data_IF_994021419711
#
_entry.id   IF_994021419711
#
_cell.length_a   1.000
_cell.length_b   1.000
_cell.length_c   1.000
_cell.angle_alpha   90.00
_cell.angle_beta   90.00
_cell.angle_gamma   90.00
#
_symmetry.space_group_name_H-M   'P 1'
#
loop_
_entity.id
_entity.type
_entity.pdbx_description
1 polymer ?
#
# COMPACT_ATOMS: atom_id res chain seq x y z
N UNK A 1 45.28 -32.18 6.68
CA UNK A 1 44.18 -31.34 7.72
C UNK A 1 43.70 -29.55 7.15
N UNK A 2 42.92 -29.25 6.56
CA UNK A 2 42.86 -27.94 6.75
C UNK A 2 42.56 -26.97 8.29
N UNK A 3 43.97 -26.12 7.82
CA UNK A 3 44.44 -25.44 9.40
C UNK A 3 42.81 -24.39 9.19
N UNK A 4 42.37 -24.22 10.72
CA UNK A 4 41.35 -24.12 11.29
C UNK A 4 41.63 -22.56 10.85
N UNK A 5 41.24 -21.67 10.06
CA UNK A 5 41.61 -19.90 9.75
C UNK A 5 40.97 -19.74 10.82
N UNK A 6 42.16 -18.58 11.79
CA UNK A 6 41.49 -18.08 13.12
C UNK A 6 40.85 -16.61 11.84
N UNK A 7 39.17 -16.94 12.59
CA UNK A 7 38.21 -16.37 11.98
C UNK A 7 38.65 -15.10 12.84
N UNK A 8 38.45 -13.89 11.79
CA UNK A 8 38.77 -12.48 12.10
C UNK A 8 37.61 -12.14 12.21
N UNK A 9 37.11 -11.66 13.75
CA UNK A 9 35.94 -11.57 14.46
C UNK A 9 36.00 -9.98 14.12
N UNK A 10 36.99 -9.47 14.27
CA UNK A 10 37.03 -7.67 13.77
C UNK A 10 36.34 -7.64 12.54
N UNK A 11 36.57 -8.22 11.20
CA UNK A 11 36.74 -7.90 9.94
C UNK A 11 34.91 -7.97 9.57
N UNK A 12 34.33 -9.14 10.84
CA UNK A 12 32.80 -9.34 10.64
C UNK A 12 32.45 -8.30 11.64
N UNK A 13 32.56 -7.81 12.60
CA UNK A 13 32.28 -6.90 13.34
C UNK A 13 31.85 -5.67 12.74
N UNK A 14 33.10 -5.16 12.37
CA UNK A 14 33.19 -4.10 10.87
C UNK A 14 31.86 -4.38 9.95
N UNK A 15 32.18 -5.23 9.66
CA UNK A 15 30.91 -5.27 8.19
C UNK A 15 29.44 -5.36 8.41
N UNK A 16 29.20 -6.19 9.46
CA UNK A 16 28.14 -5.86 10.43
C UNK A 16 27.90 -4.63 11.16
N UNK A 17 28.76 -3.76 11.59
CA UNK A 17 28.31 -2.57 11.91
C UNK A 17 28.09 -1.33 10.97
N UNK A 18 28.98 -2.14 9.49
CA UNK A 18 28.38 -1.25 8.43
C UNK A 18 26.76 -0.94 7.76
N UNK A 19 26.16 -2.11 8.06
CA UNK A 19 24.86 -2.65 7.82
C UNK A 19 24.97 -2.52 6.26
N UNK A 20 25.50 -2.77 5.38
CA UNK A 20 25.79 -2.59 3.83
C UNK A 20 25.41 -4.09 3.50
N UNK A 21 25.56 -5.39 4.06
CA UNK A 21 25.31 -6.73 3.96
C UNK A 21 24.59 -7.26 5.05
N UNK A 22 23.75 -8.14 4.86
CA UNK A 22 22.63 -9.12 5.21
C UNK A 22 23.76 -9.90 5.99
N UNK A 23 23.41 -10.84 7.27
CA UNK A 23 24.01 -11.76 8.08
C UNK A 23 24.40 -12.85 7.27
N UNK A 24 23.72 -12.89 6.30
CA UNK A 24 23.73 -14.50 5.51
C UNK A 24 24.30 -14.29 4.32
N UNK A 25 24.79 -12.44 4.14
CA UNK A 25 26.50 -12.25 2.99
C UNK A 25 27.12 -12.36 3.67
N UNK A 26 27.56 -11.82 5.03
CA UNK A 26 28.55 -11.70 5.93
C UNK A 26 28.97 -12.83 6.35
N UNK A 27 28.13 -14.22 6.83
CA UNK A 27 28.25 -15.43 6.84
C UNK A 27 28.78 -16.24 5.94
N UNK A 28 28.90 -15.75 4.94
CA UNK A 28 29.39 -16.42 3.19
C UNK A 28 30.54 -15.47 2.81
N UNK A 29 31.11 -14.19 3.17
CA UNK A 29 31.69 -14.04 2.82
C UNK A 29 33.01 -14.51 3.57
N UNK A 30 32.50 -14.24 4.81
CA UNK A 30 33.87 -14.89 5.80
C UNK A 30 33.81 -16.30 6.41
N UNK A 31 33.43 -17.09 5.29
CA UNK A 31 33.44 -18.50 5.82
C UNK A 31 32.46 -18.94 6.97
N UNK A 32 32.08 -18.48 7.81
CA UNK A 32 30.94 -18.46 8.99
C UNK A 32 29.91 -19.21 8.82
N UNK A 33 29.69 -19.84 9.76
CA UNK A 33 28.22 -20.63 10.17
C UNK A 33 27.28 -19.08 10.44
N UNK A 34 25.90 -18.98 9.39
CA UNK A 34 25.29 -17.42 10.01
C UNK A 34 25.01 -17.71 11.11
N UNK A 35 24.59 -19.15 11.99
CA UNK A 35 24.04 -19.26 13.20
C UNK A 35 24.99 -19.20 14.62
N UNK A 36 26.73 -18.89 14.03
CA UNK A 36 27.91 -19.05 15.04
C UNK A 36 27.84 -17.12 14.96
N UNK A 37 27.93 -16.56 13.96
CA UNK A 37 27.72 -14.93 13.06
C UNK A 37 26.63 -14.41 14.55
N UNK A 38 25.30 -14.73 14.66
CA UNK A 38 24.01 -14.48 15.32
C UNK A 38 24.44 -14.59 16.92
N UNK A 39 25.08 -15.90 17.41
CA UNK A 39 25.24 -16.06 18.36
C UNK A 39 26.54 -15.18 18.72
N UNK A 40 27.40 -14.56 18.34
CA UNK A 40 28.82 -13.67 18.16
C UNK A 40 27.83 -12.20 18.53
N UNK A 41 26.75 -12.03 17.63
CA UNK A 41 26.36 -10.83 17.86
C UNK A 41 25.67 -10.14 18.95
N UNK A 42 24.78 -11.35 19.43
CA UNK A 42 24.00 -11.52 20.70
C UNK A 42 24.92 -11.80 22.00
N UNK A 43 26.20 -12.14 21.74
CA UNK A 43 26.56 -12.35 23.47
C UNK A 43 27.89 -10.78 22.76
N UNK A 44 28.03 -10.43 22.01
CA UNK A 44 28.95 -8.92 21.81
C UNK A 44 28.59 -7.89 21.48
N UNK A 45 26.85 -8.03 21.91
CA UNK A 45 26.00 -6.63 21.49
C UNK A 45 26.22 -5.74 20.55
N UNK A 46 26.89 -6.44 19.04
CA UNK A 46 26.95 -5.66 18.31
C UNK A 46 25.53 -4.92 17.64
N UNK A 47 25.81 -3.71 17.48
CA UNK A 47 24.51 -2.82 16.72
C UNK A 47 24.95 -2.03 15.18
N UNK A 48 24.03 -2.19 14.57
CA UNK A 48 23.92 -1.74 13.27
C UNK A 48 24.26 -0.73 12.79
N UNK A 49 25.04 0.59 12.78
CA UNK A 49 24.83 1.61 12.84
C UNK A 49 23.95 2.27 11.50
N UNK A 50 23.09 2.46 12.03
CA UNK A 50 21.88 2.76 10.99
C UNK A 50 21.96 3.75 10.07
N UNK A 51 23.46 3.90 9.56
CA UNK A 51 23.68 4.74 8.19
C UNK A 51 22.92 4.34 7.00
N UNK A 52 21.74 4.94 6.13
CA UNK A 52 21.43 4.65 4.81
C UNK A 52 20.09 3.84 4.87
N UNK A 53 19.29 4.59 4.71
CA UNK A 53 18.28 3.85 3.39
C UNK A 53 18.85 3.34 2.49
N UNK A 54 18.13 2.68 2.11
CA UNK A 54 17.77 0.95 1.33
C UNK A 54 17.78 2.20 -0.13
N UNK A 55 18.69 2.39 -0.54
CA UNK A 55 18.96 2.46 -2.26
C UNK A 55 18.50 1.30 -2.90
N UNK A 56 16.98 0.39 -3.56
CA UNK A 56 16.81 -0.60 -4.20
C UNK A 56 17.22 0.49 -5.48
N UNK A 57 18.21 0.20 -6.24
CA UNK A 57 18.46 1.07 -7.53
C UNK A 57 19.19 -0.23 -8.50
N UNK A 58 19.05 -1.29 -8.67
CA UNK A 58 19.07 -1.70 -9.94
C UNK A 58 20.30 -1.48 -10.93
N UNK A 59 20.75 -1.80 -11.52
CA UNK A 59 21.72 -0.84 -12.33
C UNK A 59 21.14 -0.79 -13.84
N UNK A 60 20.55 0.55 -14.06
CA UNK A 60 21.14 0.45 -16.39
C UNK A 60 21.77 2.29 -15.79
N UNK A 61 22.68 2.05 -16.78
CA UNK A 61 24.14 3.09 -16.93
C UNK A 61 23.77 4.32 -17.21
N UNK A 62 23.77 6.06 -16.42
CA UNK A 62 24.53 7.27 -17.31
C UNK A 62 24.82 8.19 -16.26
N UNK A 63 26.23 8.74 -16.51
CA UNK A 63 26.99 9.51 -16.26
C UNK A 63 26.78 10.88 -14.94
N UNK A 64 27.31 11.14 -14.02
CA UNK A 64 26.81 12.31 -13.21
C UNK A 64 26.66 13.84 -13.25
N UNK A 65 25.99 14.27 -12.78
CA UNK A 65 26.24 16.00 -12.41
C UNK A 65 26.67 16.34 -10.60
N UNK A 66 27.53 17.01 -10.89
CA UNK A 66 27.95 17.45 -9.27
C UNK A 66 27.53 17.81 -8.90
N UNK A 67 27.90 17.68 -7.56
CA UNK A 67 27.03 18.55 -6.50
C UNK A 67 27.62 20.04 -5.75
N UNK A 68 27.02 20.99 -5.79
CA UNK A 68 27.67 22.13 -4.86
C UNK A 68 27.06 22.02 -3.44
N UNK A 69 27.87 22.21 -2.16
CA UNK A 69 27.97 22.52 -0.83
C UNK A 69 26.15 23.17 -0.62
N UNK A 70 25.87 22.93 0.27
CA UNK A 70 24.65 23.19 1.02
C UNK A 70 24.78 23.91 2.11
N UNK A 71 24.65 25.13 1.58
CA UNK A 71 24.57 26.73 2.88
C UNK A 71 23.31 26.17 3.97
N UNK A 72 23.23 26.30 5.21
CA UNK A 72 22.18 26.43 6.30
C UNK A 72 20.90 26.86 5.63
N UNK A 73 19.79 26.61 5.79
CA UNK A 73 18.29 27.12 5.27
C UNK A 73 18.07 27.64 6.89
N UNK A 74 16.88 28.67 6.49
CA UNK A 74 16.16 29.09 7.64
C UNK A 74 15.36 28.70 8.35
N UNK A 75 15.02 28.83 9.17
CA UNK A 75 13.68 28.10 9.51
C UNK A 75 11.98 27.30 8.65
N UNK A 76 11.95 26.51 8.06
CA UNK A 76 10.93 26.22 7.59
C UNK A 76 9.51 26.29 8.17
N UNK A 77 8.71 27.47 7.92
CA UNK A 77 7.38 27.00 7.86
C UNK A 77 6.43 25.79 7.40
N UNK A 78 5.41 25.23 8.12
CA UNK A 78 4.76 24.22 8.37
C UNK A 78 4.07 24.42 6.95
N UNK A 79 4.25 22.99 5.95
CA UNK A 79 3.60 23.16 4.56
C UNK A 79 1.82 22.82 5.28
N UNK A 80 1.14 22.96 4.57
CA UNK A 80 -0.22 22.94 4.07
C UNK A 80 -0.20 21.51 4.11
N UNK A 81 -1.68 20.91 4.93
CA UNK A 81 -1.65 19.39 4.59
C UNK A 81 -2.28 19.19 3.29
N UNK A 82 -1.26 18.63 2.72
CA UNK A 82 -1.51 17.84 1.13
C UNK A 82 -2.38 16.55 1.94
N UNK A 83 -3.35 16.56 2.59
CA UNK A 83 -4.34 15.14 2.60
C UNK A 83 -5.03 14.25 1.33
N UNK A 84 -5.13 15.40 0.49
CA UNK A 84 -5.92 15.57 -1.03
C UNK A 84 -4.91 14.26 -1.78
N UNK A 85 -3.63 14.76 -1.63
CA UNK A 85 -3.04 14.16 -3.11
C UNK A 85 -2.32 12.06 -2.38
N UNK A 86 -2.72 12.05 -1.87
CA UNK A 86 -2.35 10.60 -1.03
C UNK A 86 -3.85 9.67 -1.35
N UNK A 87 -4.96 10.46 -0.96
CA UNK A 87 -6.13 9.84 -1.55
C UNK A 87 -6.07 9.72 -3.06
N UNK A 88 -6.08 10.65 -3.98
CA UNK A 88 -6.27 9.89 -5.73
C UNK A 88 -5.49 9.11 -6.16
N UNK A 89 -3.79 9.34 -5.47
CA UNK A 89 -3.25 8.32 -5.37
C UNK A 89 -3.31 6.59 -5.25
N UNK A 90 -4.30 6.52 -4.36
CA UNK A 90 -4.98 5.14 -3.93
C UNK A 90 -6.02 4.66 -4.76
N UNK A 91 -6.97 5.73 -4.73
CA UNK A 91 -7.66 4.97 -5.93
C UNK A 91 -7.65 4.76 -7.34
N UNK A 92 -6.76 5.39 -7.96
CA UNK A 92 -5.92 5.11 -9.06
C UNK A 92 -4.86 3.54 -9.24
N UNK A 93 -4.90 3.72 -7.90
CA UNK A 93 -4.08 1.94 -7.85
C UNK A 93 -4.89 1.03 -7.71
N UNK A 94 -6.39 1.88 -7.23
CA UNK A 94 -7.04 0.33 -6.93
C UNK A 94 -7.72 0.03 -8.10
N UNK A 95 -8.07 1.22 -8.89
CA UNK A 95 -8.75 1.10 -10.15
C UNK A 95 -7.73 0.06 -11.25
N UNK A 96 -6.50 0.45 -11.53
CA UNK A 96 -5.70 -0.30 -12.16
C UNK A 96 -5.60 -1.83 -11.51
N UNK A 97 -5.40 -2.05 -10.21
CA UNK A 97 -5.30 -3.28 -9.41
C UNK A 97 -6.91 -3.75 -10.05
N UNK A 98 -7.78 -3.41 -9.90
CA UNK A 98 -9.44 -3.98 -10.69
C UNK A 98 -9.26 -4.27 -11.94
N UNK A 99 -8.67 -3.29 -13.20
CA UNK A 99 -8.73 -3.60 -14.03
C UNK A 99 -7.72 -4.86 -14.66
N UNK A 100 -6.40 -5.42 -13.99
CA UNK A 100 -5.79 -6.16 -14.13
C UNK A 100 -6.75 -7.23 -13.61
N UNK A 101 -6.94 -7.54 -12.43
CA UNK A 101 -7.69 -8.21 -12.19
C UNK A 101 -8.93 -9.20 -13.20
N UNK A 102 -9.55 -8.00 -13.78
CA UNK A 102 -10.25 -8.22 -14.89
C UNK A 102 -10.16 -8.75 -15.84
N UNK A 103 -8.78 -8.19 -16.42
CA UNK A 103 -8.94 -8.60 -17.94
C UNK A 103 -7.65 -10.11 -17.42
N UNK A 104 -7.12 -10.43 -16.45
CA UNK A 104 -6.98 -11.83 -16.03
C UNK A 104 -8.44 -13.07 -15.61
N UNK A 105 -9.40 -11.93 -15.64
CA UNK A 105 -10.93 -12.87 -15.21
C UNK A 105 -11.07 -13.48 -16.77
N UNK A 106 -10.93 -12.07 -17.75
CA UNK A 106 -11.67 -12.64 -19.47
C UNK A 106 -10.58 -13.30 -19.81
N UNK A 107 -9.34 -13.24 -19.62
CA UNK A 107 -8.25 -14.27 -20.25
C UNK A 107 -8.70 -15.43 -19.92
N UNK A 108 -8.43 -16.06 -18.33
CA UNK A 108 -8.40 -17.03 -17.72
C UNK A 108 -9.80 -17.98 -18.19
N UNK A 109 -11.09 -16.73 -18.73
CA UNK A 109 -12.22 -17.64 -18.99
C UNK A 109 -12.13 -17.95 -20.56
N UNK A 110 -11.71 -17.21 -21.18
CA UNK A 110 -11.12 -17.07 -22.51
C UNK A 110 -10.73 -18.72 -23.31
N UNK A 111 -9.70 -18.72 -22.37
CA UNK A 111 -8.87 -19.71 -22.48
C UNK A 111 -9.05 -21.30 -21.67
N UNK A 112 -10.48 -21.21 -20.63
CA UNK A 112 -10.59 -21.92 -19.67
C UNK A 112 -10.33 -23.36 -20.41
N UNK A 113 -10.91 -24.11 -20.98
CA UNK A 113 -10.87 -25.15 -21.77
C UNK A 113 -9.82 -25.77 -22.24
N UNK A 114 -8.93 -24.77 -23.07
CA UNK A 114 -7.66 -25.05 -23.64
C UNK A 114 -6.84 -25.06 -22.34
N UNK A 115 -6.54 -24.72 -21.11
CA UNK A 115 -6.03 -24.76 -20.07
C UNK A 115 -6.40 -25.99 -19.52
N UNK A 116 -7.64 -26.42 -19.32
CA UNK A 116 -7.70 -27.78 -18.81
C UNK A 116 -7.37 -28.74 -19.46
N UNK A 117 -7.19 -28.64 -20.78
CA UNK A 117 -7.00 -29.94 -21.73
C UNK A 117 -5.79 -29.89 -21.59
N UNK A 118 -4.83 -28.77 -21.79
CA UNK A 118 -3.14 -28.96 -21.34
C UNK A 118 -3.20 -29.48 -19.94
N UNK A 119 -3.58 -29.21 -18.82
CA UNK A 119 -3.38 -29.60 -17.32
C UNK A 119 -3.85 -30.95 -17.73
N UNK A 120 -5.05 -31.38 -18.55
CA UNK A 120 -5.13 -33.04 -18.39
C UNK A 120 -4.54 -34.13 -19.20
N UNK A 121 -3.94 -33.24 -20.10
CA UNK A 121 -2.55 -33.96 -21.55
C UNK A 121 -1.51 -34.37 -20.47
N UNK A 122 -0.76 -33.08 -19.97
CA UNK A 122 0.43 -33.31 -18.90
C UNK A 122 0.08 -34.13 -17.77
N UNK A 123 -1.26 -34.14 -16.85
CA UNK A 123 -1.01 -34.68 -16.22
C UNK A 123 -1.70 -36.24 -16.18
N UNK A 124 -1.87 -36.86 -17.71
CA UNK A 124 -2.50 -38.07 -17.73
C UNK A 124 -1.33 -39.58 -17.38
N UNK A 125 -0.44 -39.04 -17.32
CA UNK A 125 0.41 -40.10 -16.76
C UNK A 125 0.92 -40.57 -15.34
N UNK A 126 0.03 -39.31 -14.69
CA UNK A 126 0.12 -39.19 -13.27
C UNK A 126 -0.03 -40.46 -12.09
N UNK A 127 0.12 -40.88 -11.19
CA UNK A 127 -0.16 -42.11 -11.01
C UNK A 127 -1.39 -41.66 -9.90
N UNK A 128 -1.87 -40.42 -9.86
CA UNK A 128 -3.00 -40.16 -8.84
C UNK A 128 -3.03 -38.57 -9.21
N UNK A 129 -4.50 -38.24 -9.10
CA UNK A 129 -5.26 -36.65 -9.32
C UNK A 129 -4.53 -35.62 -8.31
N UNK A 130 -3.76 -35.67 -7.34
CA UNK A 130 -3.38 -34.94 -6.16
C UNK A 130 -2.86 -33.86 -7.28
N UNK A 131 -2.24 -33.94 -7.95
CA UNK A 131 -1.18 -32.71 -9.21
C UNK A 131 -2.43 -31.95 -10.46
N UNK A 132 -2.84 -32.98 -10.80
CA UNK A 132 -4.65 -32.07 -11.58
C UNK A 132 -5.10 -31.56 -11.18
N UNK A 133 -5.52 -32.01 -9.87
CA UNK A 133 -6.73 -31.36 -8.74
C UNK A 133 -6.11 -30.00 -8.48
N UNK A 134 -4.75 -29.96 -8.08
CA UNK A 134 -4.20 -28.84 -7.51
C UNK A 134 -4.37 -27.57 -8.83
N UNK A 135 -4.26 -28.24 -9.90
CA UNK A 135 -3.43 -27.42 -11.49
C UNK A 135 -5.05 -27.12 -11.56
N UNK A 136 -6.06 -27.47 -11.98
CA UNK A 136 -7.86 -27.11 -12.18
C UNK A 136 -7.83 -26.26 -11.01
N UNK A 137 -7.87 -26.74 -9.64
CA UNK A 137 -8.46 -25.53 -8.67
C UNK A 137 -7.51 -24.04 -8.91
N UNK A 138 -6.13 -23.87 -9.17
CA UNK A 138 -5.66 -22.76 -9.34
C UNK A 138 -6.04 -21.85 -10.38
N UNK A 139 -6.76 -22.63 -11.73
CA UNK A 139 -7.28 -21.84 -12.68
C UNK A 139 -8.79 -21.64 -12.65
N UNK A 140 -9.57 -21.88 -11.53
CA UNK A 140 -10.79 -22.34 -11.56
C UNK A 140 -11.19 -20.51 -10.54
N UNK A 141 -12.46 -19.89 -10.92
CA UNK A 141 -12.61 -18.36 -11.14
C UNK A 141 -13.36 -18.02 -10.15
N UNK A 142 -13.68 -18.71 -9.11
CA UNK A 142 -14.48 -18.93 -8.01
C UNK A 142 -13.66 -17.59 -6.89
N UNK A 143 -12.76 -17.94 -6.63
CA UNK A 143 -11.85 -17.30 -5.62
C UNK A 143 -11.53 -15.77 -6.13
N UNK A 144 -11.22 -15.68 -7.52
CA UNK A 144 -10.83 -14.20 -8.24
C UNK A 144 -12.30 -13.33 -8.31
N UNK A 145 -13.18 -14.42 -8.33
CA UNK A 145 -14.76 -13.67 -8.86
C UNK A 145 -15.50 -12.69 -7.60
N UNK A 146 -14.98 -13.43 -6.09
CA UNK A 146 -15.60 -12.65 -4.81
C UNK A 146 -14.35 -12.00 -4.88
N UNK A 147 -12.96 -11.46 -5.20
CA UNK A 147 -12.24 -10.56 -4.68
C UNK A 147 -12.55 -9.54 -6.04
N UNK A 148 -12.81 -9.58 -7.14
CA UNK A 148 -13.53 -8.31 -8.01
C UNK A 148 -14.42 -7.75 -7.42
N UNK A 149 -15.54 -8.83 -6.53
CA UNK A 149 -16.81 -8.59 -6.31
C UNK A 149 -16.49 -7.05 -4.91
N UNK A 150 -15.63 -7.86 -4.27
CA UNK A 150 -15.13 -7.26 -2.69
C UNK A 150 -14.62 -6.05 -3.09
N UNK A 151 -13.77 -5.65 -4.41
CA UNK A 151 -13.26 -4.51 -4.51
C UNK A 151 -13.92 -3.75 -5.20
N UNK A 152 -14.69 -4.13 -6.24
CA UNK A 152 -15.95 -3.38 -6.68
C UNK A 152 -17.13 -2.75 -5.23
N UNK A 153 -17.33 -3.19 -4.08
CA UNK A 153 -18.05 -2.88 -3.42
C UNK A 153 -17.11 -1.57 -2.45
N UNK A 154 -15.84 -1.95 -2.01
CA UNK A 154 -15.11 -1.15 -1.47
C UNK A 154 -14.86 0.30 -2.12
N UNK A 155 -14.57 0.07 -3.83
CA UNK A 155 -14.89 1.31 -3.99
C UNK A 155 -16.40 1.92 -4.33
N UNK A 156 -17.31 1.46 -4.61
CA UNK A 156 -18.32 2.36 -4.22
C UNK A 156 -18.64 2.69 -3.11
N UNK A 157 -17.90 1.83 -1.79
CA UNK A 157 -18.55 2.30 -0.66
C UNK A 157 -17.57 3.88 -0.35
N UNK A 158 -16.15 3.60 -1.00
CA UNK A 158 -14.94 4.86 -1.39
C UNK A 158 -15.90 6.34 -1.65
N UNK A 159 -16.43 5.82 -2.90
CA UNK A 159 -17.51 6.88 -4.09
C UNK A 159 -18.55 7.52 -3.34
N UNK A 160 -19.17 6.80 -2.37
CA UNK A 160 -20.36 7.16 -1.43
C UNK A 160 -19.47 8.15 0.24
N UNK A 161 -18.59 7.57 0.39
CA UNK A 161 -18.47 8.65 1.46
C UNK A 161 -17.87 9.91 1.01
N UNK A 162 -17.69 10.36 -0.30
CA UNK A 162 -17.19 11.52 -0.63
C UNK A 162 -18.51 12.11 -1.29
N UNK A 163 -19.90 11.49 -1.44
CA UNK A 163 -21.47 12.17 -1.04
C UNK A 163 -21.37 12.63 0.50
N UNK A 164 -20.96 14.18 0.53
CA UNK A 164 -21.70 14.65 1.48
C UNK A 164 -23.13 14.32 1.87
N UNK A 165 -23.29 12.94 2.69
CA UNK A 165 -24.57 13.03 3.37
C UNK A 165 -24.78 13.65 4.38
N UNK A 166 -25.70 14.99 3.84
CA UNK A 166 -26.05 15.85 4.37
C UNK A 166 -26.15 15.99 5.70
N UNK A 167 -25.39 16.28 6.85
CA UNK A 167 -25.78 15.51 7.98
C UNK A 167 -27.36 15.54 8.64
N UNK A 168 -27.94 14.89 9.34
CA UNK A 168 -29.43 14.90 9.93
C UNK A 168 -29.66 16.25 10.29
N UNK A 169 -28.20 17.06 10.83
CA UNK A 169 -28.67 18.25 11.41
C UNK A 169 -28.44 19.45 10.24
N UNK A 170 -28.07 19.10 8.99
CA UNK A 170 -28.20 20.03 7.95
C UNK A 170 -29.49 20.03 7.46
N UNK A 171 -29.95 18.89 7.03
CA UNK A 171 -31.22 18.37 7.06
C UNK A 171 -32.12 19.03 7.70
N UNK A 172 -32.23 18.77 8.62
CA UNK A 172 -33.41 19.39 10.21
C UNK A 172 -33.48 21.11 9.38
N UNK A 173 -32.33 21.50 9.64
CA UNK A 173 -31.94 22.82 8.96
C UNK A 173 -32.81 23.73 7.78
N UNK A 174 -32.45 23.19 7.32
CA UNK A 174 -33.08 23.04 5.21
C UNK A 174 -35.04 22.87 5.65
N UNK A 175 -34.97 21.94 6.03
CA UNK A 175 -36.18 21.81 6.44
C UNK A 175 -36.68 22.60 7.36
N UNK A 176 -36.83 23.09 8.39
CA UNK A 176 -37.20 24.03 9.41
C UNK A 176 -37.01 24.96 8.49
N UNK A 177 -36.09 25.99 7.78
CA UNK A 177 -35.70 26.62 7.16
C UNK A 177 -36.67 26.89 6.10
N UNK A 178 -37.60 25.66 5.13
CA UNK A 178 -38.91 25.66 4.06
C UNK A 178 -40.03 25.98 5.17
N UNK A 179 -39.98 25.13 6.46
CA UNK A 179 -40.97 25.45 7.06
C UNK A 179 -41.25 26.69 7.63
N UNK A 180 -40.31 27.47 7.86
CA UNK A 180 -39.88 28.91 8.22
C UNK A 180 -40.55 30.13 6.88
N UNK A 181 -40.72 29.67 5.77
CA UNK A 181 -40.61 30.50 4.32
C UNK A 181 -41.65 29.98 4.03
N UNK A 182 -43.05 30.75 3.83
CA UNK A 182 -43.98 30.51 2.63
C UNK A 182 -45.19 30.64 3.86
N UNK A 183 -46.45 29.84 3.79
CA UNK A 183 -47.81 29.74 4.17
C UNK A 183 -47.51 30.16 5.56
N UNK A 184 -46.65 29.56 6.41
CA UNK A 184 -46.61 30.22 8.00
C UNK A 184 -45.55 30.61 8.21
N UNK A 185 -45.07 32.03 7.14
CA UNK A 185 -44.21 32.62 7.98
C UNK A 185 -44.51 33.73 8.79
N UNK A 186 -43.41 34.20 9.99
CA UNK A 186 -44.34 34.97 10.69
C UNK A 186 -44.70 36.17 10.03
N UNK A 187 -46.06 36.54 10.10
CA UNK A 187 -46.80 37.87 9.90
C UNK A 187 -46.03 39.21 10.52
N UNK A 188 -46.05 40.14 9.64
CA UNK A 188 -44.71 41.14 10.38
C UNK A 188 -45.84 42.23 11.38
N UNK A 189 -44.96 42.74 11.95
CA UNK A 189 -45.89 43.32 13.42
C UNK A 189 -46.73 44.65 12.92
N UNK A 190 -48.05 44.50 13.52
CA UNK A 190 -48.80 45.60 13.05
C UNK A 190 -47.99 47.09 12.74
N UNK A 191 -47.97 48.35 12.17
CA UNK A 191 -47.32 48.97 12.23
C UNK A 191 -48.56 50.42 13.38
N UNK A 192 -47.59 50.27 14.68
CA UNK A 192 -48.17 51.50 15.44
C UNK A 192 -48.41 52.72 14.54
N UNK A 193 -49.33 52.76 14.73
CA UNK A 193 -49.34 54.16 13.92
C UNK A 193 -50.17 55.29 15.22
N UNK A 194 -49.63 55.66 15.77
CA UNK A 194 -49.50 56.39 17.10
C UNK A 194 -48.44 57.72 16.52
N UNK A 195 -48.72 58.60 15.94
CA UNK A 195 -47.90 59.87 15.60
C UNK A 195 -48.52 61.07 17.34
N UNK A 196 -47.62 60.64 18.42
CA UNK A 196 -47.19 61.17 19.41
C UNK A 196 -46.19 62.41 19.34
N UNK A 197 -46.70 63.24 18.78
CA UNK A 197 -46.00 64.63 18.36
C UNK A 197 -46.96 65.74 18.74
N UNK A 198 -46.88 65.71 19.60
CA UNK A 198 -46.92 67.58 20.65
C UNK A 198 -46.63 67.38 21.92
#
# INVERSE_FOLDING_TARGET
>A
MPKKTDTDWHAIEADFRAGALSNRQIAKKHGVAESTLRKRIASGGWVRTSAQKVRKNTKTAHQPAHNPQRNPAPPREKPPSTGRGIANNLDERTENLVSRLLGEVEDTTAHLGEISEAIELETASDTGSRRRDAMLKAISTKERAETVRTLKQIQMMGVTGSGKKKGVKEERREAAEKAASGKFSRMSSPKLVVNNGK
#
